data_IF_014644394491
#
_entry.id   IF_014644394491
#
_cell.length_a   1.000
_cell.length_b   1.000
_cell.length_c   1.000
_cell.angle_alpha   90.00
_cell.angle_beta   90.00
_cell.angle_gamma   90.00
#
_symmetry.space_group_name_H-M   'P 1'
#
loop_
_entity.id
_entity.type
_entity.pdbx_description
1 polymer ?
#
# COMPACT_ATOMS: atom_id res chain seq x y z
N UNK A 1 0.50 4.91 -14.38
CA UNK A 1 1.01 3.67 -14.67
C UNK A 1 1.40 2.97 -13.97
N UNK A 2 2.27 1.81 -13.05
CA UNK A 2 3.11 1.73 -12.03
C UNK A 2 4.57 2.26 -12.24
N UNK A 3 4.84 2.80 -11.55
CA UNK A 3 6.17 3.54 -11.15
C UNK A 3 7.17 2.87 -10.44
N UNK A 4 6.82 2.76 -8.99
CA UNK A 4 7.94 2.08 -8.06
C UNK A 4 6.53 0.59 -7.17
N UNK A 5 7.32 0.02 -6.65
CA UNK A 5 6.62 -1.34 -6.41
C UNK A 5 7.56 -1.58 -5.08
N UNK A 6 7.06 -2.19 -3.83
CA UNK A 6 7.95 -2.59 -2.78
C UNK A 6 6.41 -4.03 -1.84
N UNK A 7 7.03 -4.70 -1.24
CA UNK A 7 6.45 -6.06 -0.91
C UNK A 7 7.05 -6.15 0.70
N UNK A 8 6.22 -5.78 1.95
CA UNK A 8 6.62 -6.20 2.78
C UNK A 8 6.11 -7.41 3.09
N UNK A 9 6.46 -8.56 4.76
CA UNK A 9 5.83 -9.68 4.70
C UNK A 9 5.18 -9.31 6.22
N UNK A 10 3.91 -8.88 6.52
CA UNK A 10 3.19 -8.35 7.64
C UNK A 10 2.49 -9.40 8.07
N UNK A 11 3.16 -10.00 9.63
CA UNK A 11 2.03 -11.10 10.31
C UNK A 11 1.26 -10.62 11.18
N UNK A 12 0.72 -11.44 12.10
CA UNK A 12 -0.58 -11.12 13.37
C UNK A 12 0.82 -11.80 14.29
N UNK A 13 0.42 -10.37 15.46
CA UNK A 13 1.36 -10.13 16.93
C UNK A 13 0.65 -11.65 17.89
N UNK A 14 -0.61 -11.76 17.45
CA UNK A 14 -1.80 -12.61 18.44
C UNK A 14 -1.65 -14.41 17.71
N UNK A 15 -1.08 -13.98 16.57
CA UNK A 15 -0.68 -15.48 16.25
C UNK A 15 1.00 -15.76 16.30
N UNK A 16 1.88 -15.39 16.67
CA UNK A 16 2.98 -15.00 17.16
C UNK A 16 3.74 -15.12 14.98
N UNK A 17 3.13 -14.47 15.01
CA UNK A 17 3.37 -13.89 13.17
C UNK A 17 4.61 -12.99 12.72
N UNK A 18 5.25 -12.81 12.19
CA UNK A 18 6.51 -11.65 12.31
C UNK A 18 6.45 -10.57 11.33
N UNK A 19 7.20 -9.26 11.43
CA UNK A 19 6.84 -8.53 10.62
C UNK A 19 7.92 -8.78 9.87
N UNK A 20 8.05 -9.07 8.81
CA UNK A 20 9.41 -8.66 7.61
C UNK A 20 9.16 -7.45 6.70
N UNK A 21 10.15 -6.47 7.02
CA UNK A 21 10.23 -5.58 6.16
C UNK A 21 11.46 -5.42 4.80
N UNK A 22 11.34 -5.40 4.13
CA UNK A 22 11.84 -5.06 2.49
C UNK A 22 12.70 -4.23 2.68
N UNK A 23 14.33 -4.43 1.82
CA UNK A 23 15.26 -3.33 1.77
C UNK A 23 15.22 -2.55 0.72
N UNK A 24 14.45 -3.23 -0.07
CA UNK A 24 14.89 -2.51 -1.58
C UNK A 24 13.35 -3.07 -2.18
N UNK A 25 13.16 -2.09 -3.36
CA UNK A 25 12.04 -1.77 -4.16
C UNK A 25 12.23 -3.21 -4.81
N UNK A 26 11.13 -3.57 -5.61
CA UNK A 26 11.21 -4.45 -6.83
C UNK A 26 11.32 -3.93 -7.81
N UNK A 27 12.49 -4.53 -8.71
CA UNK A 27 12.99 -4.26 -10.56
C UNK A 27 11.82 -5.24 -11.00
N UNK A 28 11.30 -4.65 -11.32
CA UNK A 28 10.14 -5.14 -12.56
C UNK A 28 10.12 -4.58 -14.38
N UNK A 29 9.87 -5.62 -15.36
CA UNK A 29 9.95 -4.82 -16.42
C UNK A 29 8.69 -4.60 -16.96
N UNK A 30 8.46 -3.71 -18.23
CA UNK A 30 7.07 -3.06 -18.55
C UNK A 30 6.33 -3.82 -18.74
N UNK A 31 6.39 -4.82 -18.89
CA UNK A 31 5.69 -6.06 -19.21
C UNK A 31 4.68 -6.67 -17.71
N UNK A 32 5.60 -6.94 -17.13
CA UNK A 32 5.01 -6.77 -15.35
C UNK A 32 4.31 -5.84 -14.83
N UNK A 33 4.89 -4.22 -15.01
CA UNK A 33 4.13 -3.26 -14.09
C UNK A 33 2.89 -3.56 -15.30
N UNK A 34 3.03 -3.34 -16.80
CA UNK A 34 0.75 -3.73 -17.10
C UNK A 34 -0.01 -4.34 -16.51
N UNK A 35 0.93 -5.98 -16.15
CA UNK A 35 0.28 -7.03 -15.81
C UNK A 35 -0.31 -6.66 -14.29
N UNK A 36 0.96 -5.98 -13.17
CA UNK A 36 0.31 -6.12 -12.00
C UNK A 36 -0.30 -4.62 -12.12
N UNK A 37 -0.43 -3.99 -12.64
CA UNK A 37 -1.34 -2.29 -12.88
C UNK A 37 -2.66 -3.09 -13.34
N UNK A 38 -3.08 -4.29 -13.81
CA UNK A 38 -4.14 -4.72 -13.93
C UNK A 38 -4.46 -5.48 -13.13
N UNK A 39 -3.74 -6.34 -12.58
CA UNK A 39 -4.17 -7.62 -11.58
C UNK A 39 -4.01 -6.17 -10.22
N UNK A 40 -4.04 -5.20 -9.61
CA UNK A 40 -4.31 -4.06 -8.80
C UNK A 40 -5.65 -3.71 -9.04
N UNK A 41 -5.51 -2.97 -9.92
CA UNK A 41 -6.88 -1.57 -10.46
C UNK A 41 -8.08 -2.73 -10.64
N UNK A 42 -8.15 -3.75 -11.36
CA UNK A 42 -8.97 -4.71 -11.48
C UNK A 42 -10.53 -4.93 -10.21
N UNK A 43 -9.46 -4.78 -8.58
CA UNK A 43 -10.20 -5.05 -7.64
C UNK A 43 -11.25 -4.04 -7.43
N UNK A 44 -10.90 -2.74 -7.55
CA UNK A 44 -11.70 -1.36 -7.38
C UNK A 44 -13.16 -1.25 -8.88
N UNK A 45 -13.75 -2.10 -8.54
CA UNK A 45 -15.17 -1.79 -9.21
C UNK A 45 -16.66 -1.11 -8.96
N UNK A 46 -15.51 -0.60 -7.18
CA UNK A 46 -17.07 -0.33 -6.57
C UNK A 46 -16.61 1.50 -6.61
N UNK A 47 -17.96 2.16 -6.68
CA UNK A 47 -17.99 3.67 -6.58
C UNK A 47 -17.87 4.01 -4.57
N UNK A 48 -17.64 2.87 -3.90
CA UNK A 48 -17.97 3.13 -2.41
C UNK A 48 -16.38 3.56 -2.41
N UNK A 49 -16.52 5.06 -2.37
CA UNK A 49 -14.94 5.78 -1.57
C UNK A 49 -14.80 5.90 -0.09
N UNK A 50 -14.07 5.74 0.48
CA UNK A 50 -13.45 6.24 1.99
C UNK A 50 -12.55 7.22 2.27
N UNK A 51 -12.60 8.19 3.04
CA UNK A 51 -11.83 9.21 3.78
C UNK A 51 -11.02 8.74 4.56
N UNK A 52 -9.60 9.35 4.74
CA UNK A 52 -8.90 9.39 6.40
C UNK A 52 -9.64 9.63 6.85
N UNK A 53 -9.08 9.42 8.25
CA UNK A 53 -10.14 10.28 9.46
C UNK A 53 -8.97 10.20 10.76
N UNK A 54 -9.05 11.15 11.65
CA UNK A 54 -8.78 11.64 12.86
C UNK A 54 -8.80 12.13 13.34
N UNK A 55 -9.73 12.10 14.96
CA UNK A 55 -10.41 13.01 16.13
C UNK A 55 -9.91 14.02 16.08
N UNK A 56 -8.21 14.15 15.79
CA UNK A 56 -7.75 15.60 15.83
C UNK A 56 -7.50 16.16 14.13
N UNK A 57 -5.92 16.08 13.83
CA UNK A 57 -5.53 16.45 12.59
C UNK A 57 -5.35 15.37 11.83
N UNK A 58 -5.76 15.62 10.61
CA UNK A 58 -6.00 14.50 9.58
C UNK A 58 -4.23 13.61 9.29
N UNK A 59 -3.24 15.18 9.89
CA UNK A 59 -1.98 14.70 10.01
C UNK A 59 -1.26 13.71 10.93
N UNK A 60 -2.09 13.32 11.90
CA UNK A 60 -1.98 12.24 12.87
C UNK A 60 -2.40 11.26 12.12
N UNK A 61 -3.14 11.05 10.96
CA UNK A 61 -3.84 9.43 10.50
C UNK A 61 -1.87 9.16 9.80
N UNK A 62 -1.80 7.96 10.74
CA UNK A 62 -0.53 7.22 10.30
C UNK A 62 -0.01 6.66 9.13
N UNK A 63 -1.00 6.35 8.03
CA UNK A 63 -1.38 6.17 7.02
C UNK A 63 -1.40 7.38 5.84
N UNK A 64 -2.40 8.25 6.00
CA UNK A 64 -2.16 9.42 5.54
C UNK A 64 -0.89 10.49 5.44
N UNK A 65 -0.50 10.61 6.41
CA UNK A 65 0.94 11.63 6.75
C UNK A 65 2.09 10.53 6.09
N UNK A 66 1.95 9.23 5.88
CA UNK A 66 3.10 8.73 5.57
C UNK A 66 3.16 8.66 3.84
N UNK A 67 1.83 8.83 3.20
CA UNK A 67 1.38 8.74 2.20
C UNK A 67 1.86 10.17 1.16
N UNK A 68 1.67 11.11 2.28
CA UNK A 68 1.75 12.41 2.11
C UNK A 68 3.38 13.17 2.43
N UNK A 69 4.24 12.77 2.78
CA UNK A 69 5.47 13.03 2.68
C UNK A 69 5.89 11.76 1.51
N UNK A 70 5.31 10.57 1.23
CA UNK A 70 5.88 10.12 -0.03
C UNK A 70 5.90 11.05 -1.40
N UNK A 71 4.30 11.67 -1.35
CA UNK A 71 4.32 12.42 -2.62
C UNK A 71 4.83 13.94 -2.11
N UNK A 72 4.79 14.68 -1.28
CA UNK A 72 5.83 15.57 -1.67
C UNK A 72 7.64 14.79 -1.33
N UNK A 73 7.94 14.00 -1.55
CA UNK A 73 9.51 13.10 -1.60
C UNK A 73 9.30 11.97 -1.89
N UNK A 74 9.42 11.99 -3.24
CA UNK A 74 9.37 10.22 -4.00
C UNK A 74 10.44 9.48 -3.36
N UNK A 75 11.85 9.98 -2.62
CA UNK A 75 13.33 9.13 -2.08
C UNK A 75 12.59 8.54 -0.75
N UNK A 76 11.44 9.13 -0.15
CA UNK A 76 10.90 8.39 1.18
C UNK A 76 9.87 7.46 0.66
N UNK A 77 9.75 6.77 -0.29
CA UNK A 77 9.00 5.67 -0.55
C UNK A 77 9.00 4.80 -0.03
N UNK A 78 10.41 4.08 0.05
CA UNK A 78 10.95 2.92 1.09
C UNK A 78 10.53 3.11 2.16
N UNK A 79 10.52 4.05 3.08
CA UNK A 79 10.89 4.66 4.19
C UNK A 79 9.09 4.79 5.00
N UNK A 80 8.52 5.34 3.87
CA UNK A 80 7.39 5.21 4.50
C UNK A 80 6.35 4.48 4.27
N UNK A 81 6.83 3.44 3.11
CA UNK A 81 6.62 2.02 3.32
C UNK A 81 6.20 0.97 4.47
N UNK A 82 7.79 1.35 5.21
CA UNK A 82 8.12 0.51 6.34
C UNK A 82 6.73 0.70 7.13
N UNK A 83 6.72 2.38 7.25
CA UNK A 83 6.14 2.75 8.48
C UNK A 83 4.81 2.54 7.96
N UNK A 84 4.06 2.39 6.86
CA UNK A 84 2.80 1.94 6.94
C UNK A 84 2.51 0.32 7.40
N UNK A 85 3.52 -0.21 6.84
CA UNK A 85 3.90 -1.65 7.05
C UNK A 85 3.74 -2.22 8.91
N UNK A 86 4.37 -1.38 9.33
CA UNK A 86 4.38 -1.34 11.02
C UNK A 86 3.63 -1.00 11.44
N UNK A 87 2.73 -0.11 11.12
CA UNK A 87 1.73 0.44 12.02
C UNK A 87 0.32 -0.69 11.31
N UNK A 88 0.16 -1.54 10.52
CA UNK A 88 -0.54 -2.64 9.91
C UNK A 88 -0.51 -3.68 11.44
N UNK A 89 1.20 -4.06 11.15
CA UNK A 89 1.29 -4.96 12.17
C UNK A 89 0.97 -4.72 13.65
N UNK A 90 1.14 -2.99 14.38
CA UNK A 90 0.67 -2.71 15.28
C UNK A 90 -0.73 -3.03 15.67
N UNK A 91 -1.23 -2.63 14.64
CA UNK A 91 -3.05 -2.43 14.94
C UNK A 91 -3.40 -4.37 14.71
N UNK A 92 -2.54 -4.65 13.95
CA UNK A 92 -3.74 -6.46 13.48
C UNK A 92 -3.52 -7.45 15.03
N UNK A 93 -4.72 -6.93 15.46
CA UNK A 93 -5.15 -7.18 16.93
C UNK A 93 -6.08 -8.83 17.05
N UNK A 94 -6.50 -8.74 15.77
CA UNK A 94 -8.02 -9.90 15.55
C UNK A 94 -6.74 -11.18 14.98
N UNK A 95 -7.28 -12.42 15.91
CA UNK A 95 -6.19 -13.17 15.19
C UNK A 95 -6.68 -14.16 14.32
N UNK A 96 -8.29 -13.36 13.86
CA UNK A 96 -8.78 -13.90 12.79
C UNK A 96 -8.19 -13.54 11.23
N UNK A 97 -7.23 -12.30 11.49
CA UNK A 97 -6.39 -11.51 10.27
C UNK A 97 -4.95 -12.07 10.22
N UNK A 98 -5.16 -13.14 9.20
CA UNK A 98 -3.84 -13.97 8.42
C UNK A 98 -2.52 -13.02 8.31
N UNK A 99 -1.61 -13.02 8.54
CA UNK A 99 -0.56 -12.67 8.01
C UNK A 99 -0.42 -12.81 6.45
N UNK A 100 0.43 -12.22 5.80
CA UNK A 100 0.31 -11.81 4.65
C UNK A 100 1.71 -11.23 3.63
N UNK A 101 1.46 -10.90 2.59
CA UNK A 101 2.30 -10.22 2.02
C UNK A 101 1.69 -8.65 1.69
N UNK A 102 2.12 -7.58 1.59
CA UNK A 102 1.67 -6.07 1.72
C UNK A 102 2.56 -5.16 0.53
N UNK A 103 1.75 -5.10 -0.55
CA UNK A 103 2.37 -4.22 -1.98
C UNK A 103 1.90 -2.68 -1.44
N UNK A 104 2.92 -2.40 -1.55
CA UNK A 104 2.96 -0.54 -1.17
C UNK A 104 3.27 -0.12 -3.16
N UNK A 105 2.53 0.61 -3.87
CA UNK A 105 2.55 0.42 -5.13
C UNK A 105 2.49 2.22 -5.21
N UNK A 106 3.54 2.95 -6.19
CA UNK A 106 3.19 4.23 -6.65
C UNK A 106 2.56 4.10 -8.12
N UNK A 107 2.11 5.23 -8.54
CA UNK A 107 1.26 4.83 -9.79
C UNK A 107 1.39 6.22 -10.30
N UNK A 108 1.84 6.60 -11.36
CA UNK A 108 1.99 7.82 -11.98
C UNK A 108 0.77 8.14 -12.70
N UNK A 109 0.38 9.33 -13.26
CA UNK A 109 -0.47 9.81 -13.94
C UNK A 109 -1.77 8.98 -14.49
N UNK A 110 -2.04 7.95 -13.00
CA UNK A 110 -3.88 7.54 -13.20
C UNK A 110 -4.72 9.21 -14.10
N UNK A 111 -5.62 8.97 -14.69
CA UNK A 111 -6.44 9.40 -15.53
C UNK A 111 -8.10 9.39 -14.48
N UNK A 112 -8.04 10.66 -13.71
CA UNK A 112 -9.69 10.85 -12.90
C UNK A 112 -11.27 10.88 -13.93
N UNK A 113 -12.02 10.24 -13.43
CA UNK A 113 -13.48 10.67 -13.99
C UNK A 113 -13.24 12.32 -14.70
N UNK A 114 -13.17 12.93 -13.82
CA UNK A 114 -12.65 14.13 -14.69
C UNK A 114 -11.93 14.66 -15.58
N UNK A 115 -10.89 13.96 -16.08
CA UNK A 115 -9.93 13.81 -16.88
C UNK A 115 -8.73 14.65 -16.73
N UNK A 116 -8.68 14.90 -15.12
CA UNK A 116 -7.10 15.52 -14.09
C UNK A 116 -6.75 14.27 -14.15
N UNK A 117 -5.31 14.43 -14.74
CA UNK A 117 -3.88 13.22 -14.10
C UNK A 117 -3.62 13.89 -13.09
N UNK A 118 -3.84 12.03 -12.11
CA UNK A 118 -3.30 12.20 -10.89
C UNK A 118 -2.26 11.33 -10.73
N UNK A 119 -1.21 11.07 -9.48
CA UNK A 119 -0.56 10.40 -9.26
C UNK A 119 -1.52 9.39 -7.72
N UNK A 120 -1.02 8.50 -7.45
CA UNK A 120 -1.88 7.80 -6.40
C UNK A 120 -0.99 6.45 -6.05
N UNK A 121 -1.27 6.05 -4.91
CA UNK A 121 -0.17 5.25 -3.95
C UNK A 121 -1.99 4.23 -3.66
N UNK A 122 -0.99 3.02 -4.27
CA UNK A 122 -1.86 1.62 -3.76
C UNK A 122 -1.69 0.76 -2.67
N UNK A 123 -2.02 0.36 -1.59
CA UNK A 123 -1.99 -0.67 -0.30
C UNK A 123 -2.79 -1.75 -0.43
N UNK A 124 -1.87 -3.13 -1.04
CA UNK A 124 -2.59 -3.90 -1.01
C UNK A 124 -2.35 -5.07 -0.26
N UNK A 125 -3.22 -6.09 0.40
CA UNK A 125 -2.59 -7.11 1.19
C UNK A 125 -3.60 -8.06 0.68
N UNK A 126 -2.64 -9.38 0.53
CA UNK A 126 -3.04 -10.87 0.12
C UNK A 126 -2.45 -11.86 1.30
N UNK A 127 -3.50 -12.48 1.75
CA UNK A 127 -3.77 -13.34 3.48
C UNK A 127 -3.12 -14.75 2.42
N UNK A 128 -3.88 -14.87 1.24
CA UNK A 128 -3.47 -16.51 1.26
C UNK A 128 -2.73 -16.16 -0.58
N UNK A 129 -2.01 -17.46 -1.23
CA UNK A 129 -1.76 -17.51 -2.18
C UNK A 129 -2.12 -18.57 -3.20
N UNK A 130 -3.29 -19.33 -2.55
CA UNK A 130 -4.17 -20.18 -2.81
C UNK A 130 -5.30 -19.67 -3.70
N UNK A 131 -5.30 -20.02 -5.03
CA UNK A 131 -7.14 -19.79 -5.59
C UNK A 131 -7.85 -20.94 -4.96
#
# INVERSE_FOLDING_TARGET
MLSKIIVHKVGNKINQENLFLSEEELEIDEDMKELLTDYFLNAFKSEEQFQFYSDSYLSLNPVYSSVAEIFEDKDKFRFESENIAKHLYEISDNPRVQGGEMFVVYFEGGITEEGNQIDSIGIFKTENKNP
#
